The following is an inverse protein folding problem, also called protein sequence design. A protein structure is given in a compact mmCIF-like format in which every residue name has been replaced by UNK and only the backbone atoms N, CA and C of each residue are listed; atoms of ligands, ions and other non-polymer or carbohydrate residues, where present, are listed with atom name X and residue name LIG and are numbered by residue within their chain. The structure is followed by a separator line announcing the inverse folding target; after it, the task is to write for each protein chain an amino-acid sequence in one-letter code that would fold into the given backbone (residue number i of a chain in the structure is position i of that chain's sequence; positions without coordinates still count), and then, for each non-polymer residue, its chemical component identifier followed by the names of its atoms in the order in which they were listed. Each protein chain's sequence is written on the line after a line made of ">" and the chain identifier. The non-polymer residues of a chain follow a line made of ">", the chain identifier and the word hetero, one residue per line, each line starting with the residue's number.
data_IF_064590456098
#
_entry.id   IF_064590456098
#
_cell.length_a   1.000
_cell.length_b   1.000
_cell.length_c   1.000
_cell.angle_alpha   90.00
_cell.angle_beta   90.00
_cell.angle_gamma   90.00
#
_symmetry.space_group_name_H-M   'P 1'
#
loop_
_entity.id
_entity.type
_entity.pdbx_description
1 polymer ?
#
# COMPACT_ATOMS: atom_id res chain seq x y z
N UNK A 1 12.32 -15.18 -13.04
CA UNK A 1 12.57 -13.81 -12.81
C UNK A 1 12.49 -13.54 -11.37
N UNK A 2 13.73 -13.98 -10.84
CA UNK A 2 13.93 -13.37 -9.39
C UNK A 2 13.81 -12.26 -8.48
N UNK A 3 13.61 -11.14 -9.85
CA UNK A 3 13.11 -9.63 -8.91
C UNK A 3 11.61 -9.60 -8.93
N UNK A 4 10.82 -10.21 -10.09
CA UNK A 4 9.37 -10.23 -9.93
C UNK A 4 8.70 -10.80 -8.52
N UNK A 5 9.39 -11.83 -8.39
CA UNK A 5 9.06 -12.35 -7.24
C UNK A 5 9.11 -11.58 -5.76
N UNK A 6 10.31 -10.84 -5.88
CA UNK A 6 10.94 -9.97 -4.73
C UNK A 6 9.73 -8.66 -4.70
N UNK A 7 9.22 -8.11 -5.90
CA UNK A 7 8.32 -7.03 -5.86
C UNK A 7 7.03 -6.85 -5.79
N UNK A 8 6.39 -8.55 -5.83
CA UNK A 8 5.34 -9.24 -5.40
C UNK A 8 5.14 -8.85 -4.05
N UNK A 9 6.73 -9.59 -3.42
CA UNK A 9 6.19 -9.65 -1.95
C UNK A 9 6.50 -8.04 -1.22
N UNK A 10 7.27 -7.73 -1.77
CA UNK A 10 7.52 -6.33 -1.08
C UNK A 10 5.61 -5.34 -1.40
N UNK A 11 5.17 -5.57 -2.41
CA UNK A 11 3.75 -5.00 -2.71
C UNK A 11 2.57 -5.71 -1.60
N UNK A 12 3.12 -7.09 -1.17
CA UNK A 12 2.19 -8.09 0.09
C UNK A 12 2.83 -7.26 1.30
N UNK A 13 3.79 -6.99 1.44
CA UNK A 13 4.19 -6.55 2.58
C UNK A 13 3.96 -5.21 2.43
N UNK A 14 3.59 -4.41 2.08
CA UNK A 14 2.81 -3.03 1.56
C UNK A 14 1.17 -2.72 2.44
N UNK A 15 0.53 -4.05 1.81
CA UNK A 15 -0.79 -4.10 1.58
C UNK A 15 -0.81 -4.87 3.26
N UNK A 16 0.05 -5.54 3.98
CA UNK A 16 -0.26 -5.79 5.32
C UNK A 16 0.05 -4.62 6.40
N UNK A 17 1.07 -3.92 6.14
CA UNK A 17 1.64 -3.15 6.52
C UNK A 17 0.27 -1.82 7.01
N UNK A 18 0.06 -1.26 5.46
CA UNK A 18 -1.65 -0.34 5.52
C UNK A 18 -2.59 -1.18 6.55
N UNK A 19 -3.11 -2.34 6.55
CA UNK A 19 -3.95 -3.18 7.23
C UNK A 19 -3.61 -2.75 8.69
N UNK A 20 -2.48 -3.26 8.92
CA UNK A 20 -1.82 -2.43 10.79
C UNK A 20 -2.26 -1.25 10.79
N UNK A 21 -2.03 -0.40 10.81
CA UNK A 21 -1.98 0.85 10.42
C UNK A 21 -3.52 1.69 10.35
N UNK A 22 -4.77 0.79 9.55
CA UNK A 22 -5.79 0.91 9.81
C UNK A 22 -6.61 0.51 10.78
N UNK A 23 -5.75 -0.99 11.46
CA UNK A 23 -6.84 -1.25 12.87
C UNK A 23 -6.20 -0.60 13.92
N UNK A 24 -4.60 0.21 13.43
CA UNK A 24 -4.28 1.08 14.52
C UNK A 24 -5.24 2.44 14.68
N UNK A 25 -5.26 2.45 13.70
CA UNK A 25 -6.59 3.96 13.04
C UNK A 25 -7.72 3.90 13.80
N UNK A 26 -8.26 2.63 13.80
CA UNK A 26 -9.97 2.07 14.31
C UNK A 26 -9.54 2.34 15.58
N UNK A 27 -8.35 1.72 16.18
CA UNK A 27 -8.46 1.66 18.08
C UNK A 27 -8.16 3.03 18.79
N UNK A 28 -7.00 3.82 17.69
CA UNK A 28 -6.83 5.25 17.82
C UNK A 28 -8.42 6.09 18.30
N UNK A 29 -9.24 6.05 17.29
CA UNK A 29 -10.04 6.37 16.96
C UNK A 29 -11.17 6.25 18.32
N UNK A 30 -11.12 4.88 18.87
CA UNK A 30 -11.78 4.53 19.82
C UNK A 30 -11.96 5.19 20.79
N UNK A 31 -10.63 4.88 21.31
CA UNK A 31 -10.07 5.56 22.63
C UNK A 31 -9.73 7.33 22.83
N UNK A 32 -9.79 7.69 21.36
CA UNK A 32 -9.73 9.11 21.40
C UNK A 32 -11.33 9.45 21.66
N UNK A 33 -11.23 10.50 22.23
CA UNK A 33 -12.65 11.44 22.30
C UNK A 33 -12.97 12.18 20.74
N UNK A 34 -13.03 11.67 19.71
CA UNK A 34 -12.45 12.20 18.70
C UNK A 34 -14.50 12.22 18.35
N UNK A 35 -15.08 11.56 18.53
CA UNK A 35 -16.69 11.65 18.18
C UNK A 35 -16.82 13.16 19.28
N UNK A 36 -16.48 13.26 20.16
CA UNK A 36 -16.96 14.76 20.66
C UNK A 36 -16.24 16.02 20.07
N UNK A 37 -15.09 15.66 19.50
CA UNK A 37 -14.41 17.01 18.48
C UNK A 37 -15.36 16.89 17.70
N UNK A 38 -15.78 15.71 16.80
CA UNK A 38 -16.73 15.96 15.34
C UNK A 38 -17.98 16.79 15.90
N UNK A 39 -18.64 16.04 17.37
CA UNK A 39 -20.36 16.60 17.71
C UNK A 39 -19.90 18.05 17.88
N UNK A 40 -19.08 18.04 18.91
CA UNK A 40 -18.73 19.21 20.25
C UNK A 40 -17.76 20.15 19.99
N UNK A 41 -17.32 20.09 18.82
CA UNK A 41 -15.86 21.24 18.50
C UNK A 41 -15.02 21.60 19.92
N UNK A 42 -15.38 20.46 20.37
CA UNK A 42 -14.33 20.40 22.23
C UNK A 42 -13.67 19.28 22.41
N UNK A 43 -12.28 20.19 22.13
CA UNK A 43 -11.05 19.03 22.44
C UNK A 43 -10.43 19.35 24.04
N UNK A 44 -10.63 17.43 24.56
CA UNK A 44 -10.01 17.46 25.41
C UNK A 44 -8.14 16.49 24.96
N UNK A 45 -8.25 15.93 24.27
CA UNK A 45 -7.12 15.20 23.85
C UNK A 45 -6.57 15.79 22.62
N UNK A 46 -6.22 16.84 22.33
CA UNK A 46 -5.96 16.76 20.80
C UNK A 46 -4.98 15.65 20.33
N UNK A 47 -3.73 15.56 21.26
CA UNK A 47 -2.67 14.66 20.56
C UNK A 47 -3.25 13.29 20.50
N UNK A 48 -4.34 12.63 20.88
CA UNK A 48 -5.15 11.69 20.17
C UNK A 48 -5.73 11.27 19.35
N UNK A 49 -6.11 12.95 18.52
CA UNK A 49 -6.41 12.61 17.69
C UNK A 49 -6.06 13.42 16.44
N UNK A 50 -4.80 14.07 16.59
CA UNK A 50 -3.48 14.39 15.60
C UNK A 50 -2.97 12.94 15.16
N UNK A 51 -2.68 12.03 16.36
CA UNK A 51 -2.01 10.36 15.77
C UNK A 51 -3.00 10.02 15.04
N UNK A 52 -4.25 9.81 15.22
CA UNK A 52 -4.88 8.98 14.58
C UNK A 52 -5.05 9.58 13.11
N UNK A 53 -5.28 11.05 12.58
CA UNK A 53 -5.09 11.05 10.96
C UNK A 53 -3.66 11.06 10.87
N UNK A 54 -2.51 10.86 11.49
CA UNK A 54 -1.35 10.56 11.03
C UNK A 54 -1.45 9.19 10.23
N UNK A 55 -2.36 8.18 11.70
CA UNK A 55 -2.14 6.81 11.03
C UNK A 55 -2.80 6.53 10.28
N UNK A 56 -4.15 7.28 9.77
CA UNK A 56 -5.22 7.19 8.54
C UNK A 56 -4.08 7.64 7.55
N UNK A 57 -3.47 8.60 7.42
CA UNK A 57 -2.63 9.20 6.22
C UNK A 57 -1.48 8.01 5.40
N UNK A 58 -0.71 7.52 6.55
CA UNK A 58 -0.10 6.46 6.54
C UNK A 58 -0.12 5.03 5.37
N UNK A 59 -1.08 5.00 6.01
CA UNK A 59 -2.65 3.87 6.09
C UNK A 59 -2.73 3.82 4.55
N UNK A 60 -2.92 5.01 4.33
CA UNK A 60 -3.43 5.27 2.55
C UNK A 60 -2.21 5.22 1.79
N UNK A 61 -1.33 5.73 2.17
CA UNK A 61 -0.02 6.02 1.26
C UNK A 61 0.49 4.86 1.04
N UNK A 62 0.69 3.75 2.62
CA UNK A 62 1.12 2.84 1.93
C UNK A 62 0.42 1.66 1.17
N UNK A 63 -1.46 2.11 1.16
CA UNK A 63 -2.19 1.27 0.28
C UNK A 63 -1.70 1.55 -1.51
N UNK A 64 -1.64 2.68 -1.45
CA UNK A 64 -1.68 3.16 -2.72
C UNK A 64 -0.09 2.51 -3.31
N UNK A 65 0.92 2.74 -2.67
CA UNK A 65 2.49 1.89 -2.43
C UNK A 65 2.10 0.73 -2.97
N UNK A 66 1.65 -0.26 -2.64
CA UNK A 66 1.01 -1.29 -2.31
C UNK A 66 0.77 -1.60 -3.75
N UNK A 67 -0.25 -0.90 -4.12
CA UNK A 67 -0.77 -1.02 -5.78
C UNK A 67 -0.21 -0.54 -6.60
N UNK A 68 0.22 0.53 -6.54
CA UNK A 68 1.29 1.02 -7.58
C UNK A 68 2.33 0.04 -7.91
N UNK A 69 3.30 -1.14 -6.81
CA UNK A 69 3.98 -1.87 -7.31
C UNK A 69 3.25 -2.90 -7.70
N UNK A 70 2.14 -3.49 -7.62
CA UNK A 70 1.82 -4.34 -8.11
C UNK A 70 1.14 -4.09 -9.53
N UNK A 71 1.32 -3.01 -9.72
CA UNK A 71 0.91 -2.63 -11.25
C UNK A 71 2.16 -3.03 -12.20
N UNK A 72 3.07 -2.24 -11.62
CA UNK A 72 4.37 -1.88 -12.20
C UNK A 72 5.24 -3.19 -12.67
N UNK A 73 5.15 -3.98 -11.41
CA UNK A 73 5.51 -5.47 -11.82
C UNK A 73 4.61 -6.52 -12.33
N UNK A 74 3.22 -6.21 -13.08
CA UNK A 74 2.16 -7.13 -13.25
C UNK A 74 2.89 -6.41 -15.09
N UNK A 75 3.15 -4.71 -15.36
CA UNK A 75 3.14 -4.68 -16.51
C UNK A 75 4.68 -4.77 -17.34
N UNK A 76 5.80 -5.21 -15.99
CA UNK A 76 7.24 -5.40 -16.35
C UNK A 76 7.13 -6.78 -17.19
N UNK A 77 6.29 -7.76 -16.09
CA UNK A 77 6.21 -8.81 -16.31
C UNK A 77 5.43 -9.64 -17.56
N UNK A 78 4.89 -8.52 -18.11
CA UNK A 78 3.49 -8.57 -19.74
C UNK A 78 5.32 -8.19 -20.58
N UNK A 79 5.98 -7.27 -20.52
CA UNK A 79 7.01 -6.50 -21.39
C UNK A 79 8.47 -7.28 -21.46
N UNK A 80 8.17 -8.14 -20.26
CA UNK A 80 9.61 -9.46 -20.36
C UNK A 80 9.12 -10.53 -21.29
N UNK A 81 7.55 -10.70 -21.23
CA UNK A 81 7.44 -12.21 -21.91
C UNK A 81 7.14 -11.91 -23.36
N UNK A 82 7.06 -10.58 -23.88
CA UNK A 82 6.92 -9.99 -25.09
C UNK A 82 8.48 -10.11 -25.67
N UNK A 83 9.37 -9.48 -24.85
CA UNK A 83 11.07 -9.75 -25.59
C UNK A 83 11.36 -10.96 -26.02
N UNK A 84 11.25 -11.87 -24.37
CA UNK A 84 11.31 -13.45 -24.37
C UNK A 84 10.88 -14.17 -25.76
N UNK A 85 9.33 -13.95 -25.87
CA UNK A 85 8.84 -14.44 -27.30
C UNK A 85 9.27 -13.86 -28.82
N UNK A 86 9.95 -12.55 -28.57
CA UNK A 86 10.73 -11.91 -30.04
C UNK A 86 11.87 -12.64 -30.04
N UNK A 87 12.44 -13.13 -29.19
CA UNK A 87 14.08 -13.82 -28.95
C UNK A 87 13.99 -14.79 -29.54
N UNK A 88 12.74 -15.90 -28.89
CA UNK A 88 12.78 -17.03 -29.53
C UNK A 88 12.26 -17.01 -31.04
N UNK A 89 11.58 -16.57 -31.54
CA UNK A 89 11.15 -16.26 -32.88
C UNK A 89 12.25 -15.93 -33.71
N UNK A 90 13.23 -14.78 -33.37
CA UNK A 90 14.31 -14.57 -34.20
C UNK A 90 15.45 -15.88 -33.99
N UNK A 91 15.37 -16.49 -32.85
CA UNK A 91 16.53 -17.94 -32.94
C UNK A 91 15.81 -18.75 -34.05
N UNK A 92 14.44 -18.69 -34.38
CA UNK A 92 14.08 -20.08 -35.25
C UNK A 92 14.09 -19.52 -36.52
N UNK A 93 14.32 -18.59 -36.84
CA UNK A 93 14.78 -18.04 -38.14
C UNK A 93 16.04 -17.97 -38.75
N UNK A 94 17.12 -18.35 -37.84
CA UNK A 94 18.33 -18.89 -38.41
C UNK A 94 18.63 -20.14 -37.93
#
# INVERSE_FOLDING_TARGET
>A
MTYFDRTRKCSIVFFSLSALFFIATMIAFMTSQFSEILAYNFTNDLRGSILTVIFLLIAIILLVAGIVMRAICKDAKEDFHRIDKLISELEKRD
#
